data_IF_828061079145
#
_entry.id   IF_828061079145
#
_cell.length_a   1.000
_cell.length_b   1.000
_cell.length_c   1.000
_cell.angle_alpha   90.00
_cell.angle_beta   90.00
_cell.angle_gamma   90.00
#
_symmetry.space_group_name_H-M   'P 1'
#
loop_
_entity.id
_entity.type
_entity.pdbx_description
1 polymer ?
#
# COMPACT_ATOMS: atom_id res chain seq x y z
N UNK A 1 -28.74 5.99 8.04
CA UNK A 1 -27.73 5.68 7.90
C UNK A 1 -27.04 5.30 6.92
N UNK A 2 -26.33 6.66 6.67
CA UNK A 2 -25.38 6.50 5.18
C UNK A 2 -24.52 5.87 5.75
N UNK A 3 -24.26 4.49 5.01
CA UNK A 3 -22.74 3.77 4.97
C UNK A 3 -21.79 4.66 4.26
N UNK A 4 -20.91 4.87 4.78
CA UNK A 4 -19.48 5.36 4.33
C UNK A 4 -18.57 4.34 4.01
N UNK A 5 -19.02 3.93 2.40
CA UNK A 5 -18.66 3.27 2.05
C UNK A 5 -17.71 3.90 0.91
N UNK A 6 -16.11 3.30 1.16
CA UNK A 6 -15.33 4.08 0.50
C UNK A 6 -15.53 3.98 -0.83
N UNK A 7 -15.69 5.09 -1.56
CA UNK A 7 -15.91 4.94 -3.18
C UNK A 7 -14.81 4.48 -3.75
N UNK A 8 -13.46 4.41 -3.57
CA UNK A 8 -12.38 4.04 -3.92
C UNK A 8 -11.67 3.12 -2.99
N UNK A 9 -11.65 1.85 -3.85
CA UNK A 9 -10.64 0.68 -3.03
C UNK A 9 -8.96 0.62 -3.39
N UNK A 10 -7.94 0.91 -2.67
CA UNK A 10 -6.61 0.51 -3.21
C UNK A 10 -6.05 -0.60 -2.49
N UNK A 11 -5.58 -1.40 -3.62
CA UNK A 11 -4.94 -3.14 -3.04
C UNK A 11 -3.56 -3.21 -3.41
N UNK A 12 -2.59 -2.85 -2.28
CA UNK A 12 -1.47 -2.99 -3.23
C UNK A 12 -0.06 -2.70 -1.82
N UNK A 13 0.84 -2.69 -2.14
CA UNK A 13 1.96 -2.92 -0.90
C UNK A 13 2.22 -1.68 -0.27
N UNK A 14 2.29 -1.68 1.25
CA UNK A 14 3.00 -0.89 2.40
C UNK A 14 4.35 -1.48 2.74
N UNK A 15 5.27 -0.37 2.75
CA UNK A 15 6.44 -0.88 2.74
C UNK A 15 7.43 0.18 3.67
N UNK A 16 8.60 -0.24 4.08
CA UNK A 16 9.46 0.67 4.45
C UNK A 16 10.78 0.41 3.43
N UNK A 17 10.43 1.92 3.21
CA UNK A 17 11.96 2.24 1.91
C UNK A 17 13.08 2.94 2.39
N UNK A 18 14.50 2.36 1.77
CA UNK A 18 15.73 2.89 2.31
C UNK A 18 16.15 3.39 0.96
N UNK A 19 16.40 4.54 0.59
CA UNK A 19 17.09 5.27 -0.28
C UNK A 19 17.54 6.31 -0.05
N UNK A 20 18.96 6.09 -1.33
CA UNK A 20 20.53 7.46 -1.08
C UNK A 20 19.81 7.56 -2.62
N UNK A 21 20.21 8.98 -2.60
CA UNK A 21 20.02 10.37 -3.98
C UNK A 21 21.38 11.12 -3.50
N UNK A 22 21.54 11.89 -4.82
CA UNK A 22 22.21 12.96 -4.66
C UNK A 22 21.99 13.63 -3.63
N UNK A 23 20.96 14.29 -2.74
CA UNK A 23 20.47 14.75 -1.86
C UNK A 23 20.66 14.42 -0.42
N UNK A 24 21.27 13.09 -0.18
CA UNK A 24 20.95 12.66 1.02
C UNK A 24 20.69 11.05 1.35
N UNK A 25 20.49 10.67 2.32
CA UNK A 25 19.57 9.38 2.55
C UNK A 25 18.61 9.05 3.82
N UNK A 26 17.88 8.25 3.09
CA UNK A 26 16.61 7.91 4.35
C UNK A 26 16.92 6.47 4.58
N UNK A 27 16.58 6.01 5.70
CA UNK A 27 16.21 4.62 5.97
C UNK A 27 14.50 4.23 6.59
N UNK A 28 14.12 3.28 6.38
CA UNK A 28 12.92 2.82 6.55
C UNK A 28 11.78 3.91 6.39
N UNK A 29 11.81 4.86 5.62
CA UNK A 29 11.00 5.80 5.06
C UNK A 29 9.64 4.71 5.03
N UNK A 30 8.56 5.32 5.19
CA UNK A 30 7.18 4.63 4.96
C UNK A 30 6.68 4.83 3.32
N UNK A 31 6.53 4.03 2.57
CA UNK A 31 6.49 3.76 1.23
C UNK A 31 5.26 2.57 0.96
N UNK A 32 5.90 2.16 -0.51
CA UNK A 32 4.75 1.17 -0.91
C UNK A 32 3.83 1.83 -2.24
N UNK A 33 3.15 1.45 -2.80
CA UNK A 33 1.99 1.85 -3.87
C UNK A 33 0.97 2.56 -3.14
N UNK A 34 0.53 1.28 -2.31
CA UNK A 34 -0.80 1.67 -1.68
C UNK A 34 -0.64 2.52 -1.18
N UNK A 35 0.74 2.97 -0.21
CA UNK A 35 0.73 4.03 0.57
C UNK A 35 0.32 5.74 -0.06
N UNK A 36 1.20 5.42 -0.79
CA UNK A 36 1.19 6.82 -2.02
C UNK A 36 -0.25 7.22 -2.88
N UNK A 37 -0.53 6.08 -3.45
CA UNK A 37 -1.84 6.52 -3.72
C UNK A 37 -2.90 6.74 -3.07
N UNK A 38 -2.48 5.86 -1.88
CA UNK A 38 -4.08 5.97 -0.54
C UNK A 38 -4.10 7.74 -0.70
N UNK A 39 -2.67 8.42 0.56
CA UNK A 39 -2.51 9.49 0.42
C UNK A 39 -3.12 10.32 -0.62
N UNK A 40 -2.55 10.13 -1.89
CA UNK A 40 -2.86 10.85 -2.42
C UNK A 40 -4.17 11.31 -2.96
N UNK A 41 -5.12 10.07 -3.15
CA UNK A 41 -6.37 10.19 -3.29
C UNK A 41 -7.16 10.64 -2.56
N UNK A 42 -7.00 10.51 -1.08
CA UNK A 42 -7.75 10.78 -0.13
C UNK A 42 -7.71 12.45 -0.13
N UNK A 43 -7.06 13.23 -0.93
CA UNK A 43 -7.63 14.65 -1.10
C UNK A 43 -8.97 14.96 -2.00
N UNK A 44 -9.02 13.77 -2.31
CA UNK A 44 -10.27 13.93 -3.75
C UNK A 44 -11.16 13.18 -3.22
N UNK A 45 -11.14 12.08 -2.80
CA UNK A 45 -12.47 11.08 -2.74
C UNK A 45 -12.02 10.08 -1.33
N UNK A 46 -12.99 9.48 -0.41
CA UNK A 46 -12.78 8.66 0.58
C UNK A 46 -12.76 7.43 -0.27
N UNK A 47 -11.07 7.07 0.95
CA UNK A 47 -10.42 5.52 0.03
C UNK A 47 -10.38 4.71 1.14
N UNK A 48 -10.49 3.70 0.42
CA UNK A 48 -10.14 2.22 1.95
C UNK A 48 -9.03 1.60 1.50
N UNK A 49 -7.83 1.04 1.92
CA UNK A 49 -6.65 0.51 1.76
C UNK A 49 -6.89 -0.71 2.25
N UNK A 50 -6.47 -1.84 1.41
CA UNK A 50 -6.34 -3.45 1.67
C UNK A 50 -4.81 -3.75 1.43
N UNK A 51 -4.00 -3.90 2.54
CA UNK A 51 -2.12 -4.34 2.14
C UNK A 51 -2.19 -5.41 3.61
N UNK A 52 -0.87 -5.45 3.61
CA UNK A 52 -0.58 -6.08 4.87
C UNK A 52 1.45 -5.47 5.46
N UNK A 53 1.12 -5.56 6.86
CA UNK A 53 2.08 -5.13 7.37
C UNK A 53 2.78 -6.09 8.39
N UNK A 54 3.88 -6.05 8.67
CA UNK A 54 4.47 -6.09 10.11
C UNK A 54 4.03 -5.78 11.32
N UNK A 55 4.91 -6.66 12.31
CA UNK A 55 4.72 -5.68 13.83
C UNK A 55 5.51 -4.81 13.78
N UNK A 56 6.41 -4.82 13.39
CA UNK A 56 6.87 -3.67 13.46
C UNK A 56 6.62 -2.61 12.83
N UNK A 57 5.19 -2.70 12.05
CA UNK A 57 4.81 -1.39 11.11
C UNK A 57 4.89 -0.33 12.29
N UNK A 58 4.69 0.96 12.11
CA UNK A 58 4.92 1.91 13.38
C UNK A 58 3.74 2.85 13.57
N UNK A 59 2.91 2.97 14.61
CA UNK A 59 1.78 3.36 15.10
C UNK A 59 1.79 4.84 14.18
N UNK A 60 2.81 5.65 14.57
CA UNK A 60 3.25 6.80 13.62
C UNK A 60 2.91 6.84 12.37
N UNK A 61 3.24 5.74 11.33
CA UNK A 61 2.75 5.45 10.04
C UNK A 61 1.23 5.42 10.21
N UNK A 62 0.52 4.49 10.75
CA UNK A 62 -0.34 4.39 11.20
C UNK A 62 -1.66 5.59 11.04
N UNK A 63 -1.22 6.56 12.19
CA UNK A 63 -2.05 7.68 12.39
C UNK A 63 -1.62 8.45 11.39
N UNK A 64 -1.04 8.90 11.08
CA UNK A 64 -0.49 9.50 9.16
C UNK A 64 -1.58 9.09 8.49
N UNK A 65 -2.12 7.93 8.05
CA UNK A 65 -2.89 7.13 7.15
C UNK A 65 -4.29 7.60 8.04
N UNK A 66 -4.25 7.28 9.09
CA UNK A 66 -5.74 7.77 9.54
C UNK A 66 -6.20 9.40 10.03
N UNK A 67 -5.19 10.38 10.27
CA UNK A 67 -5.20 11.75 9.65
C UNK A 67 -5.58 12.24 8.67
N UNK A 68 -5.05 11.20 7.18
CA UNK A 68 -5.19 11.50 5.98
C UNK A 68 -7.00 10.89 5.39
N UNK A 69 -7.71 10.35 6.74
CA UNK A 69 -9.45 9.87 6.52
C UNK A 69 -9.22 8.57 5.08
N UNK A 70 -7.75 8.15 5.51
CA UNK A 70 -7.73 6.59 4.55
C UNK A 70 -8.17 5.55 5.43
N UNK A 71 -9.57 4.80 5.13
CA UNK A 71 -9.63 3.63 5.86
C UNK A 71 -8.97 2.46 6.13
N UNK A 72 -7.94 1.99 6.69
CA UNK A 72 -7.12 0.96 7.67
C UNK A 72 -7.84 -0.03 7.64
N UNK A 73 -9.65 -0.14 7.58
CA UNK A 73 -10.01 -1.56 8.32
C UNK A 73 -9.43 -2.80 7.72
N UNK A 74 -8.80 -2.43 6.18
CA UNK A 74 -8.35 -3.89 5.74
C UNK A 74 -6.81 -3.49 5.91
N UNK A 75 -6.08 -2.75 6.31
CA UNK A 75 -4.59 -3.03 6.82
C UNK A 75 -4.45 -4.16 7.58
N UNK A 76 -4.10 -5.38 7.08
CA UNK A 76 -4.03 -6.63 7.59
C UNK A 76 -2.29 -6.63 8.75
N UNK A 77 -2.08 -6.61 10.11
CA UNK A 77 -1.06 -6.93 10.84
C UNK A 77 -0.80 -8.42 10.62
N UNK A 78 0.32 -8.99 10.66
CA UNK A 78 0.68 -10.69 10.49
C UNK A 78 2.06 -10.46 11.49
N UNK A 79 2.33 -11.10 12.12
CA UNK A 79 3.39 -11.73 12.46
C UNK A 79 4.58 -11.78 11.84
N UNK A 80 6.05 -10.84 12.00
CA UNK A 80 7.37 -10.49 11.43
C UNK A 80 7.04 -9.08 10.71
N UNK A 81 8.20 -9.48 9.75
CA UNK A 81 8.11 -7.88 9.49
C UNK A 81 7.45 -7.41 8.06
N UNK A 82 7.33 -5.64 8.37
CA UNK A 82 7.07 -4.94 7.01
C UNK A 82 7.50 -5.15 5.38
N UNK A 83 7.18 -5.52 4.53
CA UNK A 83 7.89 -5.41 3.29
C UNK A 83 9.05 -4.13 3.08
N UNK A 84 9.94 -4.43 2.80
CA UNK A 84 11.20 -3.50 3.24
C UNK A 84 12.02 -3.53 0.96
N UNK A 85 12.44 -2.20 0.37
CA UNK A 85 13.34 -2.44 -0.50
C UNK A 85 13.86 -1.06 0.16
N UNK A 86 15.40 -1.76 -0.60
CA UNK A 86 16.85 -0.38 -0.24
C UNK A 86 16.92 -0.17 -2.38
N UNK A 87 17.47 1.23 -2.44
CA UNK A 87 18.02 1.47 -3.63
C UNK A 87 18.42 2.65 -3.68
N UNK A 88 19.12 2.84 -5.01
CA UNK A 88 20.21 3.95 -5.23
C UNK A 88 19.64 4.65 -6.34
N UNK A 89 19.59 6.06 -6.03
CA UNK A 89 18.90 6.57 -7.55
C UNK A 89 20.20 7.40 -8.27
N UNK A 90 20.31 7.20 -8.86
CA UNK A 90 21.48 7.92 -9.89
C UNK A 90 21.67 9.40 -10.08
N UNK A 91 22.83 9.65 -9.79
CA UNK A 91 23.24 11.29 -9.65
C UNK A 91 22.47 12.48 -10.84
N UNK A 92 23.02 11.31 -11.99
CA UNK A 92 23.01 12.61 -13.39
C UNK A 92 21.15 12.21 -13.62
N UNK A 93 21.08 10.92 -13.83
CA UNK A 93 19.33 10.54 -14.06
C UNK A 93 18.76 10.11 -12.99
N UNK A 94 17.80 11.09 -12.49
CA UNK A 94 16.99 10.74 -11.50
C UNK A 94 16.11 9.56 -11.50
N UNK A 95 15.53 8.98 -12.88
CA UNK A 95 14.93 8.01 -13.31
C UNK A 95 15.62 6.76 -13.28
N UNK A 96 16.49 6.58 -13.49
CA UNK A 96 17.30 5.39 -13.20
C UNK A 96 18.16 5.07 -11.21
N UNK A 97 17.77 3.82 -11.00
CA UNK A 97 17.75 3.49 -9.76
C UNK A 97 18.12 2.25 -9.79
N UNK A 98 19.39 1.72 -8.90
CA UNK A 98 19.63 0.29 -8.63
C UNK A 98 19.38 -0.26 -7.32
N UNK A 99 18.29 -1.35 -7.23
CA UNK A 99 18.11 -1.94 -6.50
C UNK A 99 18.68 -2.40 -5.85
N UNK A 100 19.35 -2.38 -4.59
CA UNK A 100 20.31 -3.60 -3.21
C UNK A 100 19.77 -4.24 -3.01
N UNK A 101 18.83 -4.23 -2.24
CA UNK A 101 17.74 -5.37 -1.95
C UNK A 101 16.35 -5.06 -1.64
N UNK A 102 15.67 -6.31 -1.41
CA UNK A 102 14.41 -6.06 -1.31
C UNK A 102 13.89 -7.78 -0.28
N UNK A 103 13.40 -7.31 0.54
CA UNK A 103 12.72 -8.55 1.66
C UNK A 103 11.41 -8.17 1.54
N UNK A 104 10.80 -8.65 1.11
CA UNK A 104 8.91 -9.22 0.76
C UNK A 104 8.46 -9.63 2.30
N UNK A 105 9.48 -10.19 3.28
CA UNK A 105 8.91 -10.41 4.62
C UNK A 105 7.18 -11.05 4.33
N UNK A 106 6.37 -9.86 5.29
CA UNK A 106 4.81 -10.49 5.59
C UNK A 106 4.19 -10.43 4.10
N UNK A 107 5.08 -9.81 3.72
CA UNK A 107 3.88 -9.31 2.06
C UNK A 107 4.12 -11.05 0.70
N UNK A 108 5.01 -11.23 1.52
CA UNK A 108 5.77 -12.91 0.50
C UNK A 108 4.35 -13.79 0.35
N UNK A 109 3.53 -14.11 1.02
CA UNK A 109 2.18 -14.59 1.62
C UNK A 109 0.73 -13.66 1.37
N UNK A 110 1.06 -12.49 1.01
CA UNK A 110 0.10 -11.46 0.87
C UNK A 110 -0.76 -12.11 0.04
N UNK A 111 -2.21 -12.17 0.52
CA UNK A 111 -3.52 -12.84 -0.24
C UNK A 111 -4.97 -12.45 0.36
N UNK A 112 -5.15 -11.35 -0.27
CA UNK A 112 -6.43 -10.18 0.46
C UNK A 112 -7.81 -11.47 0.39
N UNK A 113 -8.47 -11.21 0.95
CA UNK A 113 -9.71 -11.66 1.11
C UNK A 113 -10.67 -10.24 1.33
N UNK A 114 -11.55 -9.42 0.65
CA UNK A 114 -12.02 -8.62 0.59
C UNK A 114 -13.63 -8.95 1.36
N UNK A 115 -13.85 -7.89 2.28
CA UNK A 115 -15.05 -7.56 3.26
C UNK A 115 -16.04 -7.62 1.85
N UNK A 116 -17.22 -7.81 2.59
CA UNK A 116 -18.77 -7.44 1.76
C UNK A 116 -18.53 -6.17 1.13
N UNK A 117 -17.99 -5.08 2.33
CA UNK A 117 -18.29 -3.67 1.96
C UNK A 117 -17.42 -3.02 0.67
N UNK A 118 -15.72 -3.48 1.05
CA UNK A 118 -14.77 -3.25 0.18
C UNK A 118 -15.21 -3.87 -1.40
N UNK A 119 -15.87 -5.35 -1.17
CA UNK A 119 -16.40 -5.79 -2.80
C UNK A 119 -17.42 -5.23 -3.65
N UNK A 120 -17.97 -4.15 -2.61
CA UNK A 120 -18.76 -3.11 -3.20
C UNK A 120 -18.63 -1.54 -3.94
N UNK A 121 -17.43 -1.59 -3.22
CA UNK A 121 -16.55 -0.20 -3.72
C UNK A 121 -17.11 0.16 -5.21
N UNK A 122 -17.01 1.61 -5.90
CA UNK A 122 -17.55 1.77 -6.86
C UNK A 122 -15.70 2.10 -7.96
N UNK A 123 -14.68 2.22 -7.53
CA UNK A 123 -13.84 2.64 -7.78
C UNK A 123 -12.69 0.80 -7.63
N UNK A 124 -11.83 0.80 -8.23
CA UNK A 124 -10.90 -0.09 -7.81
C UNK A 124 -9.54 0.22 -8.24
N UNK A 125 -8.32 0.73 -7.10
CA UNK A 125 -7.08 0.33 -7.64
C UNK A 125 -5.99 -0.75 -7.85
N UNK A 126 -5.48 -1.16 -8.58
CA UNK A 126 -4.68 -2.40 -8.30
C UNK A 126 -3.52 -1.64 -8.40
N UNK A 127 -2.26 -1.64 -7.01
CA UNK A 127 -1.33 -0.92 -7.13
C UNK A 127 -0.60 -2.06 -7.75
N UNK A 128 1.01 -1.58 -7.24
CA UNK A 128 1.71 -2.69 -7.51
C UNK A 128 2.08 -3.46 -6.67
N UNK A 129 1.17 -5.04 -7.40
CA UNK A 129 1.27 -6.26 -6.57
C UNK A 129 1.31 -7.19 -7.90
N UNK A 130 1.42 -8.70 -7.04
CA UNK A 130 1.92 -9.65 -8.45
C UNK A 130 0.56 -9.78 -9.19
N UNK A 131 0.49 -10.20 -10.35
CA UNK A 131 -0.55 -9.73 -11.10
C UNK A 131 -1.99 -10.60 -11.19
N UNK A 132 -1.49 -12.10 -10.83
CA UNK A 132 -2.21 -13.11 -10.37
C UNK A 132 -3.24 -12.25 -9.01
N UNK A 133 -2.68 -11.90 -8.51
CA UNK A 133 -3.17 -11.00 -6.95
C UNK A 133 -4.37 -9.93 -7.32
N UNK A 134 -3.94 -8.99 -8.54
CA UNK A 134 -4.64 -8.26 -9.14
C UNK A 134 -5.50 -8.80 -9.96
N UNK A 135 -5.71 -10.00 -10.47
CA UNK A 135 -6.81 -10.19 -10.81
C UNK A 135 -7.75 -11.54 -10.40
N UNK A 136 -7.07 -11.96 -9.10
CA UNK A 136 -7.96 -12.41 -7.80
C UNK A 136 -8.72 -11.41 -7.09
N UNK A 137 -8.42 -9.84 -6.76
CA UNK A 137 -8.58 -9.55 -6.41
C UNK A 137 -9.87 -8.62 -7.04
N UNK A 138 -9.70 -8.74 -8.20
CA UNK A 138 -10.51 -8.37 -9.77
C UNK A 138 -12.03 -8.87 -9.58
N UNK A 139 -11.84 -10.71 -9.83
CA UNK A 139 -12.42 -11.52 -9.01
C UNK A 139 -13.53 -11.83 -8.03
N UNK A 140 -13.06 -10.65 -6.93
CA UNK A 140 -13.21 -10.93 -5.94
C UNK A 140 -14.67 -9.26 -5.65
N UNK A 141 -14.56 -8.39 -6.61
CA UNK A 141 -15.67 -7.66 -6.83
C UNK A 141 -16.88 -7.96 -7.29
N UNK A 142 -18.07 -7.41 -6.34
CA UNK A 142 -19.83 -7.44 -6.86
C UNK A 142 -19.80 -7.12 -8.06
N UNK A 143 -19.16 -5.94 -8.48
CA UNK A 143 -19.23 -5.64 -10.04
C UNK A 143 -18.32 -5.18 -10.60
N UNK A 144 -18.21 -5.23 -12.14
CA UNK A 144 -16.57 -4.64 -12.11
C UNK A 144 -16.85 -3.24 -12.70
N UNK A 145 -15.77 -2.80 -11.68
CA UNK A 145 -15.86 -1.17 -11.24
C UNK A 145 -15.16 0.05 -12.58
#
# INVERSE_FOLDING_TARGET
MTSNTSSLLVVGSVAYDSVRTQAGSRTDALGGSATYFSLASSYFSPVGMVAVVGDDFREGDLDLLRTHKVDVSGLERKPGKTFRWAGVYDTEDVNTRETLDTQLNVFADFSPVLTPRQRGADYLFLANIHPLLQLDVLNQMESRP
#
